data_IF_362754733633
#
_entry.id   IF_362754733633
#
_cell.length_a   1.000
_cell.length_b   1.000
_cell.length_c   1.000
_cell.angle_alpha   90.00
_cell.angle_beta   90.00
_cell.angle_gamma   90.00
#
_symmetry.space_group_name_H-M   'P 1'
#
loop_
_entity.id
_entity.type
_entity.pdbx_description
1 polymer ?
#
# COMPACT_ATOMS: atom_id res chain seq x y z
N UNK A 1 -9.10 8.97 12.34
CA UNK A 1 -9.98 7.60 11.82
C UNK A 1 -10.73 6.94 13.14
N UNK A 2 -11.96 6.62 12.83
CA UNK A 2 -13.22 6.36 14.01
C UNK A 2 -13.41 5.07 13.62
N UNK A 3 -13.61 3.83 14.53
CA UNK A 3 -13.70 3.32 14.51
C UNK A 3 -15.01 2.15 14.84
N UNK A 4 -15.56 1.35 14.22
CA UNK A 4 -17.22 0.86 14.28
C UNK A 4 -17.24 -0.41 14.53
N UNK A 5 -17.69 -1.09 14.99
CA UNK A 5 -18.55 -2.41 14.55
C UNK A 5 -19.77 -2.46 13.54
N UNK A 6 -19.07 -3.38 12.19
CA UNK A 6 -19.63 -3.61 11.32
C UNK A 6 -21.30 -4.55 11.74
N UNK A 7 -21.60 -5.00 12.72
CA UNK A 7 -22.30 -5.63 13.00
C UNK A 7 -23.61 -5.26 13.72
N UNK A 8 -23.13 -4.39 14.56
CA UNK A 8 -23.44 -3.33 15.55
C UNK A 8 -23.99 -1.92 14.99
N UNK A 9 -23.10 -1.24 14.59
CA UNK A 9 -22.95 0.46 14.43
C UNK A 9 -22.07 0.92 15.57
N UNK A 10 -22.02 0.08 16.76
CA UNK A 10 -21.35 1.00 17.85
C UNK A 10 -19.63 0.86 17.82
N UNK A 11 -19.24 2.69 17.86
CA UNK A 11 -18.61 3.01 17.91
C UNK A 11 -17.60 2.13 19.08
N UNK A 12 -15.91 1.84 18.38
CA UNK A 12 -15.28 0.78 18.98
C UNK A 12 -14.26 1.81 20.09
N UNK A 13 -14.20 3.15 18.95
CA UNK A 13 -12.81 3.97 19.44
C UNK A 13 -12.59 4.88 18.60
N UNK A 14 -11.47 5.22 18.40
CA UNK A 14 -10.78 6.45 17.62
C UNK A 14 -9.28 6.14 17.43
N UNK A 15 -8.74 6.25 16.20
CA UNK A 15 -7.10 6.20 15.85
C UNK A 15 -7.32 7.72 15.05
N UNK A 16 -6.31 8.28 16.26
CA UNK A 16 -5.50 9.65 15.35
C UNK A 16 -4.16 9.33 14.48
N UNK A 17 -4.68 9.43 13.45
CA UNK A 17 -3.29 9.39 12.08
C UNK A 17 -2.94 10.79 11.89
N UNK A 18 -1.95 11.47 12.28
CA UNK A 18 -1.22 12.72 12.11
C UNK A 18 -2.10 13.54 12.66
N UNK A 19 -1.55 14.49 13.94
CA UNK A 19 -2.18 15.64 14.66
C UNK A 19 -1.07 16.64 14.30
N UNK A 20 -1.59 17.86 13.88
CA UNK A 20 -0.68 18.77 13.71
C UNK A 20 -0.24 19.27 15.47
N UNK A 21 -1.52 19.42 16.24
CA UNK A 21 -0.40 20.15 17.47
C UNK A 21 0.33 18.76 18.01
N UNK A 22 0.66 17.66 17.59
CA UNK A 22 1.49 16.75 18.15
C UNK A 22 2.78 16.14 16.94
N UNK A 23 2.60 16.49 16.25
CA UNK A 23 3.74 15.71 14.80
C UNK A 23 4.02 16.79 14.01
N UNK A 24 2.96 18.32 14.18
CA UNK A 24 3.64 19.37 13.33
C UNK A 24 3.10 19.28 12.07
N UNK A 25 1.80 18.51 11.81
CA UNK A 25 1.73 18.29 10.33
C UNK A 25 0.07 16.75 10.43
N UNK A 26 -0.64 17.60 9.76
CA UNK A 26 -2.05 16.66 9.40
C UNK A 26 -1.56 16.10 8.75
N UNK A 27 -2.44 14.49 8.48
CA UNK A 27 -2.56 13.50 7.88
C UNK A 27 -3.74 14.28 6.67
N UNK A 28 -3.29 13.69 5.37
CA UNK A 28 -3.86 13.93 4.08
C UNK A 28 -4.22 12.36 3.46
N UNK A 29 -5.39 12.78 3.07
CA UNK A 29 -6.02 11.47 2.26
C UNK A 29 -6.17 12.00 0.98
N UNK A 30 -5.30 12.08 -0.11
CA UNK A 30 -4.75 12.31 -1.39
C UNK A 30 -5.53 10.89 -2.38
N UNK A 31 -6.28 11.22 -3.60
CA UNK A 31 -6.21 10.42 -4.84
C UNK A 31 -4.84 10.13 -5.49
N UNK A 32 -4.92 8.77 -5.38
CA UNK A 32 -3.37 8.20 -5.96
C UNK A 32 -2.88 8.72 -7.08
N UNK A 33 -3.42 9.14 -8.30
CA UNK A 33 -4.04 9.76 -9.16
C UNK A 33 -2.96 11.24 -9.70
N UNK A 34 -4.04 11.75 -8.64
CA UNK A 34 -3.33 13.03 -8.00
C UNK A 34 -2.02 13.61 -7.64
N UNK A 35 -1.53 12.65 -6.84
CA UNK A 35 -0.28 12.65 -6.49
C UNK A 35 0.58 12.14 -7.44
N UNK A 36 0.62 11.19 -8.09
CA UNK A 36 1.19 10.95 -9.09
C UNK A 36 1.55 11.83 -10.30
N UNK A 37 0.36 12.97 -10.79
CA UNK A 37 0.37 13.54 -11.12
C UNK A 37 1.08 14.83 -11.23
N UNK A 38 1.54 15.63 -9.64
CA UNK A 38 1.98 16.30 -8.86
C UNK A 38 3.31 15.57 -9.32
N UNK A 39 3.99 15.00 -8.84
CA UNK A 39 5.26 13.98 -8.94
C UNK A 39 6.05 14.35 -10.27
N UNK A 40 4.66 13.51 -11.14
CA UNK A 40 5.54 13.25 -12.70
C UNK A 40 5.86 14.86 -13.11
N UNK A 41 4.68 15.82 -12.99
CA UNK A 41 4.83 17.73 -13.51
C UNK A 41 5.73 18.12 -12.89
N UNK A 42 6.55 17.92 -11.58
CA UNK A 42 7.72 18.05 -10.93
C UNK A 42 8.96 17.39 -11.13
N UNK A 43 9.15 16.51 -11.16
CA UNK A 43 10.53 15.60 -12.36
C UNK A 43 10.24 16.19 -13.40
N UNK A 44 9.28 16.51 -14.64
CA UNK A 44 9.41 17.01 -15.44
C UNK A 44 10.46 18.28 -15.49
N UNK A 45 9.58 19.38 -14.87
CA UNK A 45 9.79 20.60 -14.69
C UNK A 45 11.33 20.69 -13.84
N UNK A 46 12.09 19.32 -13.27
CA UNK A 46 13.44 19.24 -12.99
C UNK A 46 14.29 18.80 -14.14
N UNK A 47 13.70 18.56 -15.54
CA UNK A 47 14.77 18.25 -16.87
C UNK A 47 14.21 16.53 -16.46
N UNK A 48 14.06 15.77 -15.33
CA UNK A 48 14.10 14.45 -15.49
C UNK A 48 13.04 14.12 -17.47
N UNK A 49 14.16 13.41 -17.68
CA UNK A 49 13.04 12.59 -19.16
C UNK A 49 12.33 11.52 -18.88
N UNK A 50 10.80 11.40 -19.02
CA UNK A 50 9.84 10.74 -18.62
C UNK A 50 9.72 9.76 -20.15
N UNK A 51 9.93 8.25 -20.48
CA UNK A 51 9.15 7.88 -21.40
C UNK A 51 8.47 6.95 -21.19
N UNK A 52 7.19 7.07 -21.62
CA UNK A 52 6.29 5.73 -21.25
C UNK A 52 5.82 4.76 -22.63
N UNK A 53 4.88 4.16 -22.52
CA UNK A 53 5.32 2.51 -23.61
C UNK A 53 6.28 2.23 -23.71
N UNK A 54 7.30 2.09 -22.39
CA UNK A 54 8.63 1.39 -22.36
C UNK A 54 8.61 0.26 -21.38
N UNK A 55 8.23 -1.22 -21.67
CA UNK A 55 7.85 -1.86 -21.03
C UNK A 55 9.57 -2.62 -20.63
N UNK A 56 9.62 -2.52 -19.24
CA UNK A 56 10.97 -3.51 -18.77
C UNK A 56 11.12 -5.23 -18.96
N UNK A 57 11.73 -5.72 -19.82
CA UNK A 57 11.79 -7.35 -20.02
C UNK A 57 13.41 -8.09 -19.30
N UNK A 58 14.32 -7.04 -19.67
CA UNK A 58 15.66 -7.62 -18.99
C UNK A 58 16.08 -6.53 -18.75
N UNK A 59 17.31 -6.77 -18.06
CA UNK A 59 18.39 -6.21 -17.27
C UNK A 59 19.66 -6.88 -17.26
N UNK A 60 20.79 -5.94 -17.87
CA UNK A 60 22.15 -6.49 -17.76
C UNK A 60 23.37 -5.74 -17.03
N UNK A 61 23.91 -5.92 -16.12
CA UNK A 61 25.14 -5.46 -15.26
C UNK A 61 26.45 -5.61 -16.21
N UNK A 62 26.87 -4.52 -16.42
CA UNK A 62 28.46 -4.54 -17.07
C UNK A 62 29.25 -4.25 -16.08
N UNK A 63 30.87 -4.18 -16.71
CA UNK A 63 32.02 -3.61 -15.95
C UNK A 63 31.86 -2.33 -15.75
N UNK A 64 31.60 -1.52 -16.69
CA UNK A 64 31.21 0.53 -16.22
C UNK A 64 30.08 0.74 -16.46
N UNK A 65 28.42 0.09 -16.62
CA UNK A 65 27.32 0.38 -16.34
C UNK A 65 26.04 -0.33 -16.17
N UNK A 66 25.28 -0.55 -16.62
CA UNK A 66 23.52 -1.31 -16.66
C UNK A 66 22.94 -0.99 -18.30
N UNK A 67 22.62 -2.11 -18.85
CA UNK A 67 21.45 -1.89 -19.79
C UNK A 67 19.97 -2.52 -19.44
N UNK A 68 19.25 -1.40 -19.41
CA UNK A 68 17.90 -1.91 -19.70
C UNK A 68 17.56 -2.36 -20.53
N UNK A 69 16.09 -3.69 -21.33
CA UNK A 69 15.89 -3.73 -22.24
C UNK A 69 14.55 -3.82 -22.37
N UNK A 70 14.06 -3.08 -23.70
CA UNK A 70 12.80 -3.41 -23.15
C UNK A 70 11.69 -4.21 -24.46
N UNK A 71 10.67 -4.66 -24.70
CA UNK A 71 9.96 -5.05 -25.09
C UNK A 71 9.31 -4.48 -26.84
N UNK A 72 10.16 -5.24 -27.30
CA UNK A 72 10.31 -4.86 -28.45
C UNK A 72 11.37 -4.49 -29.31
N UNK A 73 12.03 -3.68 -28.64
CA UNK A 73 13.40 -3.27 -29.04
C UNK A 73 14.91 -3.57 -28.95
N UNK A 74 15.23 -3.67 -30.07
CA UNK A 74 16.44 -4.03 -29.94
C UNK A 74 17.60 -3.90 -29.71
N UNK A 75 17.66 -2.54 -28.80
CA UNK A 75 18.86 -1.76 -28.53
C UNK A 75 18.03 -1.01 -26.94
N UNK A 76 19.24 -1.61 -26.00
CA UNK A 76 18.62 -1.08 -24.88
C UNK A 76 18.95 0.64 -24.37
N UNK A 77 18.73 0.62 -23.27
CA UNK A 77 18.87 1.71 -22.68
C UNK A 77 20.08 1.82 -21.66
N UNK A 78 21.44 2.09 -21.59
CA UNK A 78 22.20 2.51 -21.22
C UNK A 78 22.33 3.40 -19.98
N UNK A 79 22.78 3.07 -18.72
CA UNK A 79 23.36 3.89 -17.35
C UNK A 79 24.73 3.31 -16.66
N UNK A 80 24.63 4.42 -15.40
CA UNK A 80 25.99 4.26 -14.95
C UNK A 80 24.52 2.94 -13.81
N UNK A 81 23.87 3.26 -13.07
CA UNK A 81 23.12 2.84 -12.45
C UNK A 81 21.65 2.84 -12.48
N UNK A 82 20.98 1.47 -11.93
CA UNK A 82 19.62 1.44 -12.22
C UNK A 82 18.70 1.34 -11.27
N UNK A 83 17.58 1.80 -10.59
CA UNK A 83 16.54 2.20 -10.07
C UNK A 83 15.27 1.38 -10.40
N UNK A 84 14.78 0.03 -9.66
CA UNK A 84 14.49 -0.55 -9.61
C UNK A 84 13.27 -0.31 -9.06
N UNK A 85 12.09 0.06 -9.67
CA UNK A 85 10.82 0.75 -8.93
C UNK A 85 9.64 0.34 -9.56
N UNK A 86 9.38 -0.86 -9.88
CA UNK A 86 8.71 -1.19 -10.84
C UNK A 86 7.96 -2.52 -10.04
N UNK A 87 7.59 -2.20 -8.72
CA UNK A 87 6.81 -2.10 -8.02
C UNK A 87 6.60 -3.91 -7.45
N UNK A 88 5.76 -4.44 -7.10
CA UNK A 88 5.88 -6.16 -6.07
C UNK A 88 5.61 -7.50 -7.70
N UNK A 89 5.48 -6.87 -8.89
CA UNK A 89 6.18 -7.93 -10.19
C UNK A 89 7.35 -7.55 -10.22
N UNK A 90 8.41 -6.76 -9.89
CA UNK A 90 9.63 -6.49 -10.23
C UNK A 90 10.62 -7.72 -11.51
N UNK A 91 10.22 -6.85 -12.85
CA UNK A 91 11.62 -7.75 -13.27
C UNK A 91 12.80 -7.24 -12.87
N UNK A 92 12.90 -5.83 -12.62
CA UNK A 92 14.42 -5.81 -12.21
C UNK A 92 15.03 -7.16 -10.69
N UNK A 93 14.16 -7.19 -9.48
CA UNK A 93 13.91 -8.33 -8.77
C UNK A 93 13.96 -9.42 -9.36
N UNK A 94 13.39 -10.27 -10.27
CA UNK A 94 13.27 -11.81 -10.62
C UNK A 94 14.34 -11.85 -11.58
N UNK A 95 15.24 -11.06 -12.48
CA UNK A 95 16.38 -11.17 -13.34
C UNK A 95 17.46 -11.11 -13.13
N UNK A 96 17.25 -10.15 -12.00
CA UNK A 96 19.07 -9.61 -11.45
C UNK A 96 19.04 -9.29 -10.01
N UNK A 97 18.77 -9.43 -9.42
CA UNK A 97 19.16 -9.23 -8.00
C UNK A 97 18.38 -10.49 -7.15
N UNK A 98 17.58 -10.84 -7.56
CA UNK A 98 17.35 -11.92 -6.59
C UNK A 98 15.91 -12.63 -7.15
N UNK A 99 16.40 -14.11 -8.12
CA UNK A 99 15.19 -14.08 -9.06
C UNK A 99 14.54 -15.61 -7.72
N UNK A 100 15.00 -15.91 -7.07
CA UNK A 100 14.23 -16.76 -6.25
C UNK A 100 13.22 -16.19 -5.37
N UNK A 101 13.04 -14.87 -5.26
CA UNK A 101 12.28 -13.53 -3.80
C UNK A 101 10.68 -13.78 -4.74
N UNK A 102 9.86 -14.79 -5.00
CA UNK A 102 8.84 -14.57 -5.65
C UNK A 102 7.37 -13.55 -4.88
N UNK A 103 6.71 -12.86 -5.70
CA UNK A 103 5.38 -12.50 -5.35
C UNK A 103 4.76 -13.44 -4.26
N UNK A 104 4.26 -13.56 -2.95
CA UNK A 104 3.42 -14.65 -2.32
C UNK A 104 2.10 -13.96 -2.61
N UNK A 105 0.80 -14.40 -3.03
CA UNK A 105 -0.63 -14.35 -2.75
C UNK A 105 -1.05 -14.44 -1.74
N UNK A 106 -1.75 -13.24 -0.78
CA UNK A 106 -2.06 -13.42 0.52
C UNK A 106 -3.27 -14.08 1.38
N UNK A 107 -4.10 -14.28 0.15
CA UNK A 107 -4.82 -15.46 0.08
C UNK A 107 -6.53 -14.30 0.34
N UNK A 108 -5.96 -12.67 0.57
CA UNK A 108 -7.04 -11.94 0.61
C UNK A 108 -7.06 -10.54 -0.79
N UNK A 109 -7.99 -10.07 -1.01
CA UNK A 109 -8.21 -8.73 -1.90
C UNK A 109 -9.53 -7.94 -1.33
N UNK A 110 -8.65 -6.46 -1.85
CA UNK A 110 -9.57 -5.32 -1.45
C UNK A 110 -10.10 -5.19 -2.60
N UNK A 111 -11.58 -5.11 -2.60
CA UNK A 111 -12.48 -4.48 -3.06
C UNK A 111 -12.56 -3.05 -2.68
N UNK A 112 -12.35 -1.95 -4.23
CA UNK A 112 -12.93 -0.66 -3.59
C UNK A 112 -13.53 0.27 -4.74
N UNK A 113 -14.01 1.06 -4.24
CA UNK A 113 -14.78 2.27 -5.41
C UNK A 113 -14.52 3.72 -4.82
N UNK A 114 -15.21 4.56 -5.35
CA UNK A 114 -15.15 6.06 -5.19
C UNK A 114 -16.56 6.20 -5.86
N UNK A 115 -17.48 6.83 -4.88
CA UNK A 115 -18.80 7.34 -4.90
C UNK A 115 -18.58 9.21 -4.19
N UNK A 116 -19.91 9.80 -4.85
CA UNK A 116 -20.28 11.10 -5.17
C UNK A 116 -20.86 10.86 -3.47
N UNK A 117 -20.31 11.49 -2.40
CA UNK A 117 -21.20 12.14 -1.06
C UNK A 117 -22.57 12.39 -1.19
N UNK A 118 -23.38 13.50 -2.05
CA UNK A 118 -24.79 13.46 -2.40
C UNK A 118 -24.98 12.57 -3.04
N UNK A 119 -24.84 10.77 -3.66
CA UNK A 119 -25.41 10.00 -4.05
C UNK A 119 -26.11 9.08 -2.93
N UNK A 120 -25.13 9.37 -1.41
CA UNK A 120 -25.72 8.87 -0.34
C UNK A 120 -27.10 9.35 0.40
N UNK A 121 -28.15 8.88 0.82
CA UNK A 121 -29.28 9.28 2.00
C UNK A 121 -28.56 8.93 3.48
N UNK A 122 -28.09 7.75 3.25
CA UNK A 122 -27.82 7.35 4.87
C UNK A 122 -26.90 8.27 5.27
N UNK A 123 -27.08 8.54 7.03
CA UNK A 123 -26.02 9.46 7.70
C UNK A 123 -24.42 8.64 7.58
N UNK A 124 -23.25 9.06 7.56
CA UNK A 124 -22.22 8.84 7.91
C UNK A 124 -21.58 9.15 9.66
N UNK A 125 -21.28 7.70 9.88
CA UNK A 125 -21.57 7.88 11.53
C UNK A 125 -19.72 8.63 11.69
N UNK A 126 -19.32 9.23 10.97
CA UNK A 126 -17.70 9.83 10.71
C UNK A 126 -17.39 10.95 10.47
N UNK A 127 -16.29 12.18 10.87
CA UNK A 127 -16.33 12.81 10.46
C UNK A 127 -15.68 12.95 9.32
N UNK A 128 -14.20 12.20 8.83
CA UNK A 128 -13.53 11.46 7.85
C UNK A 128 -12.99 10.38 7.52
N UNK A 129 -12.63 9.47 8.25
CA UNK A 129 -12.41 8.31 7.79
C UNK A 129 -13.49 7.02 8.75
N UNK A 130 -14.18 6.35 8.70
CA UNK A 130 -14.80 5.27 9.07
C UNK A 130 -14.12 3.73 9.34
N UNK A 131 -13.64 2.92 9.91
CA UNK A 131 -13.05 2.22 9.71
C UNK A 131 -14.21 0.86 10.58
N UNK A 132 -14.86 -0.09 9.52
CA UNK A 132 -15.60 -0.87 9.78
C UNK A 132 -15.26 -2.39 10.19
N UNK A 133 -15.25 -2.72 11.45
CA UNK A 133 -14.60 -4.00 11.30
C UNK A 133 -16.20 -4.87 11.34
N UNK A 134 -15.83 -6.46 10.38
CA UNK A 134 -16.76 -7.05 9.99
C UNK A 134 -16.76 -8.72 10.66
N UNK A 135 -17.22 -9.56 10.79
CA UNK A 135 -16.93 -10.87 10.91
C UNK A 135 -16.37 -11.62 9.84
N UNK A 136 -16.64 -11.13 8.60
CA UNK A 136 -16.12 -11.52 7.19
C UNK A 136 -15.41 -10.49 6.53
N UNK A 137 -14.17 -9.84 7.36
CA UNK A 137 -13.40 -8.97 6.72
C UNK A 137 -13.48 -7.46 7.33
N UNK A 138 -13.10 -6.35 6.52
CA UNK A 138 -13.32 -4.88 7.40
C UNK A 138 -13.66 -4.06 5.98
N UNK A 139 -14.27 -2.79 6.16
CA UNK A 139 -14.41 -1.67 4.94
C UNK A 139 -14.13 -0.68 5.76
N UNK A 140 -12.73 0.03 5.24
CA UNK A 140 -12.63 1.38 5.45
C UNK A 140 -13.01 2.23 4.12
N UNK A 141 -13.69 3.31 4.89
CA UNK A 141 -14.65 4.31 4.12
C UNK A 141 -13.96 5.66 4.44
N UNK A 142 -13.76 6.55 3.72
CA UNK A 142 -13.02 7.58 3.96
C UNK A 142 -12.81 9.27 2.57
N UNK A 143 -13.58 10.26 3.14
CA UNK A 143 -13.80 11.37 2.31
C UNK A 143 -11.79 11.74 1.31
N UNK A 144 -11.90 11.26 0.02
CA UNK A 144 -10.79 11.85 -0.71
C UNK A 144 -10.70 12.70 -1.04
N UNK A 145 -11.42 13.99 -1.21
CA UNK A 145 -11.12 14.86 -1.73
C UNK A 145 -11.02 16.19 -0.60
N UNK A 146 -10.36 17.36 -1.01
CA UNK A 146 -10.70 18.23 0.29
C UNK A 146 -11.75 19.02 0.86
N UNK A 147 -12.78 19.16 -0.67
CA UNK A 147 -14.21 19.27 -0.69
C UNK A 147 -14.95 18.49 0.29
N UNK A 148 -14.93 17.58 1.08
CA UNK A 148 -15.25 16.78 1.19
C UNK A 148 -16.61 16.19 0.67
N UNK A 149 -16.38 16.02 -0.99
CA UNK A 149 -17.49 15.47 -1.79
C UNK A 149 -17.53 13.85 -2.44
N UNK A 150 -16.62 13.69 -2.20
CA UNK A 150 -15.93 12.14 -2.90
C UNK A 150 -15.60 10.98 -1.47
N UNK A 151 -16.36 10.16 -2.09
CA UNK A 151 -16.00 8.99 -0.83
C UNK A 151 -15.64 7.68 -1.00
N UNK A 152 -13.90 7.31 -0.88
CA UNK A 152 -13.39 6.45 -0.84
C UNK A 152 -13.74 5.40 0.02
N UNK A 153 -14.22 4.24 -0.39
CA UNK A 153 -14.63 2.89 0.33
C UNK A 153 -13.45 1.47 -0.16
N UNK A 154 -12.83 0.86 0.13
CA UNK A 154 -12.38 -0.45 0.17
C UNK A 154 -12.53 -1.44 1.39
N UNK A 155 -13.43 -2.71 0.88
CA UNK A 155 -13.42 -3.80 1.37
C UNK A 155 -12.85 -4.76 1.63
N UNK A 156 -11.42 -4.91 2.21
CA UNK A 156 -10.75 -6.29 2.55
C UNK A 156 -10.96 -7.61 2.68
N UNK A 157 -10.73 -8.80 2.03
CA UNK A 157 -11.42 -9.86 2.22
C UNK A 157 -11.12 -10.88 1.96
N UNK A 158 -11.22 -12.32 2.33
CA UNK A 158 -10.49 -13.47 1.99
C UNK A 158 -11.15 -13.87 0.46
N UNK A 159 -10.34 -13.69 -0.33
CA UNK A 159 -10.43 -14.48 -1.42
C UNK A 159 -9.78 -15.60 -2.20
N UNK A 160 -10.53 -16.63 -2.06
CA UNK A 160 -9.07 -18.18 -2.58
C UNK A 160 -8.92 -17.56 -3.71
N UNK A 161 -7.47 -18.35 -3.84
CA UNK A 161 -6.47 -18.16 -5.05
C UNK A 161 -7.29 -19.32 -6.18
N UNK A 162 -7.60 -18.39 -7.18
CA UNK A 162 -8.08 -19.16 -8.09
C UNK A 162 -7.03 -20.09 -9.37
N UNK A 163 -6.86 -21.33 -9.21
CA UNK A 163 -5.97 -21.78 -9.84
C UNK A 163 -5.37 -21.36 -11.20
N UNK A 164 -6.14 -20.21 -11.88
CA UNK A 164 -4.97 -19.60 -12.99
C UNK A 164 -4.69 -18.16 -12.58
N UNK A 165 -3.37 -17.78 -13.52
CA UNK A 165 -2.27 -16.80 -12.61
C UNK A 165 -3.35 -15.72 -12.75
N UNK A 166 -4.11 -15.54 -13.59
CA UNK A 166 -4.93 -14.39 -13.88
C UNK A 166 -6.26 -14.21 -13.41
N UNK A 167 -7.48 -15.27 -12.95
CA UNK A 167 -8.19 -15.54 -12.54
C UNK A 167 -9.13 -14.36 -11.73
N UNK A 168 -8.13 -13.98 -10.99
CA UNK A 168 -8.70 -12.81 -9.97
C UNK A 168 -8.72 -11.49 -11.11
N UNK A 169 -8.76 -11.41 -11.98
CA UNK A 169 -8.34 -10.47 -13.48
C UNK A 169 -10.14 -10.64 -13.75
N UNK A 170 -10.11 -11.70 -14.34
CA UNK A 170 -11.70 -12.25 -14.63
C UNK A 170 -12.71 -11.85 -13.81
N UNK A 171 -12.49 -12.21 -12.31
CA UNK A 171 -13.12 -12.01 -11.36
C UNK A 171 -13.56 -10.37 -10.72
N UNK A 172 -12.29 -9.51 -10.78
CA UNK A 172 -12.22 -8.23 -10.90
C UNK A 172 -13.16 -7.37 -12.31
N UNK A 173 -12.85 -8.27 -13.52
CA UNK A 173 -13.27 -7.12 -14.92
C UNK A 173 -15.31 -7.60 -14.55
N UNK A 174 -15.91 -9.13 -13.95
CA UNK A 174 -17.18 -8.76 -13.96
C UNK A 174 -17.42 -7.86 -12.21
N UNK A 175 -17.69 -6.58 -12.38
CA UNK A 175 -17.66 -5.53 -11.09
C UNK A 175 -19.28 -5.94 -10.57
N UNK A 176 -19.95 -6.82 -11.24
CA UNK A 176 -20.83 -7.15 -10.36
C UNK A 176 -21.22 -8.09 -9.56
N UNK A 177 -20.27 -9.22 -9.73
CA UNK A 177 -19.96 -10.46 -9.07
C UNK A 177 -19.16 -9.85 -7.39
N UNK A 178 -18.13 -9.00 -8.25
CA UNK A 178 -17.55 -8.01 -6.86
C UNK A 178 -18.47 -7.10 -5.93
N UNK A 179 -19.57 -6.61 -6.54
CA UNK A 179 -20.58 -5.72 -5.59
C UNK A 179 -21.12 -6.48 -5.06
N UNK A 180 -21.78 -7.80 -5.72
CA UNK A 180 -22.46 -8.67 -4.63
C UNK A 180 -21.76 -9.57 -3.57
N UNK A 181 -20.81 -9.89 -3.91
CA UNK A 181 -19.65 -10.52 -2.80
C UNK A 181 -19.21 -9.53 -1.47
N UNK A 182 -18.90 -7.90 -2.33
CA UNK A 182 -18.83 -7.19 -1.19
C UNK A 182 -20.29 -6.83 -0.63
N UNK A 183 -21.10 -6.71 -0.69
CA UNK A 183 -22.57 -6.86 -0.13
C UNK A 183 -22.93 -8.15 0.65
N UNK A 184 -22.86 -8.66 0.52
CA UNK A 184 -23.02 -9.95 1.20
C UNK A 184 -22.39 -10.15 2.41
N UNK A 185 -21.19 -9.56 2.35
CA UNK A 185 -19.87 -9.77 3.24
C UNK A 185 -20.49 -8.45 4.18
N UNK A 186 -20.94 -7.64 4.29
CA UNK A 186 -21.75 -6.34 5.07
C UNK A 186 -23.28 -6.47 5.01
N UNK A 187 -23.91 -7.68 4.86
CA UNK A 187 -25.71 -7.86 4.69
C UNK A 187 -25.70 -8.21 6.11
N UNK A 188 -27.06 -7.28 6.58
CA UNK A 188 -27.26 -7.13 8.12
C UNK A 188 -26.89 -6.04 8.74
N UNK A 189 -25.81 -5.41 8.10
CA UNK A 189 -25.27 -4.24 8.94
C UNK A 189 -25.84 -3.31 9.52
N UNK A 190 -26.48 -2.89 10.48
CA UNK A 190 -27.37 -1.28 10.68
C UNK A 190 -26.93 0.11 9.88
N UNK A 191 -25.31 -0.05 9.59
CA UNK A 191 -24.42 0.86 8.94
C UNK A 191 -25.02 1.08 7.58
N UNK A 192 -26.41 1.64 7.23
CA UNK A 192 -26.96 2.24 6.10
C UNK A 192 -25.70 2.92 5.00
N UNK A 193 -25.15 3.40 5.47
CA UNK A 193 -24.34 4.24 4.19
C UNK A 193 -23.45 2.81 3.75
N UNK A 194 -22.66 1.72 4.55
CA UNK A 194 -22.08 0.99 3.68
C UNK A 194 -23.20 0.16 2.62
N UNK A 195 -24.36 -0.13 2.93
CA UNK A 195 -24.93 -0.77 1.56
C UNK A 195 -24.98 0.33 0.15
N UNK A 196 -25.30 1.68 0.83
CA UNK A 196 -25.10 2.83 -0.39
C UNK A 196 -23.93 2.89 -1.15
N UNK A 197 -22.61 2.89 -0.35
CA UNK A 197 -21.72 2.82 -0.84
C UNK A 197 -21.44 1.84 -1.91
N UNK A 198 -21.75 0.93 -1.44
CA UNK A 198 -21.34 -0.67 -2.43
C UNK A 198 -22.09 -0.23 -3.40
N UNK A 199 -23.44 0.35 -3.06
CA UNK A 199 -24.39 0.01 -4.36
C UNK A 199 -24.43 1.20 -5.55
N UNK A 200 -23.95 2.59 -5.20
CA UNK A 200 -23.60 3.62 -6.13
C UNK A 200 -22.35 3.63 -6.69
N UNK A 201 -21.77 2.70 -6.13
CA UNK A 201 -20.54 2.74 -7.20
C UNK A 201 -20.76 1.75 -8.42
N UNK A 202 -20.87 3.13 -9.53
CA UNK A 202 -20.60 2.57 -11.10
C UNK A 202 -19.20 2.14 -10.97
N UNK A 203 -18.01 2.40 -11.02
CA UNK A 203 -16.86 1.71 -11.10
C UNK A 203 -16.57 0.50 -9.81
N UNK A 204 -16.05 0.11 -9.37
CA UNK A 204 -15.74 -1.32 -8.61
C UNK A 204 -14.62 -2.08 -8.83
N UNK A 205 -13.34 -2.58 -8.05
CA UNK A 205 -11.98 -2.67 -8.84
C UNK A 205 -11.74 -3.81 -7.58
N UNK A 206 -11.14 -4.97 -8.12
CA UNK A 206 -10.95 -5.71 -6.81
C UNK A 206 -9.08 -5.88 -7.32
N UNK A 207 -8.34 -5.47 -6.37
CA UNK A 207 -7.02 -5.85 -5.99
C UNK A 207 -6.82 -6.48 -5.22
N UNK A 208 -6.03 -8.28 -5.45
CA UNK A 208 -5.31 -8.92 -4.96
C UNK A 208 -4.10 -8.39 -4.02
N UNK A 209 -3.94 -8.58 -3.09
CA UNK A 209 -2.85 -8.30 -1.93
C UNK A 209 -1.78 -9.07 -1.95
N UNK A 210 -0.87 -8.74 -2.64
CA UNK A 210 0.52 -9.65 -2.88
C UNK A 210 1.32 -9.20 -1.84
N UNK A 211 2.26 -10.19 -1.45
CA UNK A 211 3.62 -9.56 -0.64
C UNK A 211 4.94 -10.42 -1.05
N UNK A 212 5.85 -10.07 -0.86
CA UNK A 212 7.47 -10.15 -0.63
C UNK A 212 7.78 -10.96 0.37
N UNK A 213 8.29 -12.28 0.70
CA UNK A 213 8.63 -13.01 1.97
C UNK A 213 10.15 -11.66 2.47
N UNK A 214 9.95 -11.92 3.55
CA UNK A 214 11.30 -10.87 4.19
C UNK A 214 13.04 -11.20 4.11
N UNK A 215 13.53 -10.33 4.64
CA UNK A 215 15.00 -10.40 4.26
C UNK A 215 15.40 -10.90 3.03
N UNK A 216 15.11 -11.06 2.25
CA UNK A 216 15.66 -10.78 0.39
C UNK A 216 16.81 -9.24 0.39
N UNK A 217 17.82 -9.58 -0.56
CA UNK A 217 18.81 -8.64 -1.51
C UNK A 217 17.45 -7.57 -1.54
N UNK A 218 18.11 -6.41 -1.80
CA UNK A 218 17.29 -5.02 -2.02
C UNK A 218 18.69 -4.23 -3.07
N UNK A 219 19.42 -4.85 -3.68
CA UNK A 219 20.61 -4.21 -4.51
C UNK A 219 21.72 -5.82 -4.96
N UNK A 220 22.35 -5.02 -5.81
CA UNK A 220 23.11 -5.79 -6.95
C UNK A 220 24.01 -5.27 -7.14
N UNK A 221 25.37 -4.96 -8.30
CA UNK A 221 26.39 -4.31 -8.35
C UNK A 221 25.88 -2.89 -8.64
N UNK A 222 25.16 -2.48 -9.66
CA UNK A 222 24.86 -1.33 -10.32
C UNK A 222 23.41 -0.73 -10.14
N UNK A 223 22.66 -2.05 -10.01
CA UNK A 223 21.47 -2.01 -9.27
C UNK A 223 20.63 -1.90 -8.12
N UNK A 224 19.32 -1.38 -7.47
CA UNK A 224 18.86 -1.30 -6.21
C UNK A 224 17.65 -1.19 -6.06
N UNK A 225 16.65 -1.92 -5.63
CA UNK A 225 15.31 -2.00 -5.56
C UNK A 225 15.00 -0.68 -4.30
N UNK A 226 13.42 -0.09 -4.57
CA UNK A 226 12.93 0.85 -3.99
C UNK A 226 11.31 0.42 -4.09
N UNK A 227 10.98 0.82 -2.76
CA UNK A 227 9.42 0.50 -2.72
C UNK A 227 8.63 -1.14 -2.49
N UNK A 228 7.68 -1.05 -2.86
CA UNK A 228 7.27 -2.82 -3.00
C UNK A 228 8.14 -3.31 -4.25
N UNK A 229 9.03 -2.86 -5.28
CA UNK A 229 10.01 -3.96 -5.68
C UNK A 229 10.93 -4.60 -4.38
N UNK A 230 11.81 -3.95 -3.51
CA UNK A 230 11.99 -4.79 -2.58
C UNK A 230 11.19 -4.98 -1.19
N UNK A 231 10.32 -4.63 -0.87
CA UNK A 231 9.46 -4.91 0.34
C UNK A 231 8.15 -4.96 0.09
N UNK A 232 7.60 -4.89 -0.94
CA UNK A 232 6.28 -5.18 -0.87
C UNK A 232 5.51 -5.73 0.50
N UNK A 233 4.14 -5.35 0.87
CA UNK A 233 3.89 -5.95 2.06
C UNK A 233 2.36 -5.54 2.21
N UNK A 234 1.74 -6.78 2.94
CA UNK A 234 -0.40 -5.93 3.32
C UNK A 234 -0.08 -4.62 3.45
N UNK A 235 -0.96 -4.21 2.97
CA UNK A 235 -1.61 -2.77 3.14
C UNK A 235 -1.38 -2.68 4.77
N UNK A 236 -1.22 -1.72 5.71
CA UNK A 236 -1.66 -2.11 7.19
C UNK A 236 -1.80 -0.14 7.57
N UNK A 237 -2.71 -0.74 8.12
CA UNK A 237 -3.05 0.70 8.89
C UNK A 237 -2.16 2.36 8.27
N UNK A 238 -2.65 2.73 6.90
CA UNK A 238 -2.88 3.77 6.47
C UNK A 238 -1.33 3.81 5.90
N UNK A 239 -2.20 3.88 4.22
CA UNK A 239 -0.93 3.83 3.33
C UNK A 239 0.47 3.94 3.33
N UNK A 240 1.07 2.91 4.22
CA UNK A 240 2.69 2.68 4.52
C UNK A 240 3.64 2.37 3.39
N UNK A 241 2.79 1.43 2.18
CA UNK A 241 3.56 1.09 1.61
C UNK A 241 4.29 1.99 0.33
N UNK A 242 3.02 3.35 0.14
CA UNK A 242 3.51 3.95 -0.59
C UNK A 242 4.15 5.18 0.40
N UNK A 243 4.07 5.72 1.57
CA UNK A 243 5.54 6.37 2.75
C UNK A 243 6.65 5.64 2.44
N UNK A 244 6.74 4.11 2.74
CA UNK A 244 8.16 3.59 2.60
C UNK A 244 9.13 3.93 1.43
N UNK A 245 8.13 3.74 0.55
CA UNK A 245 8.56 3.99 -1.35
C UNK A 245 9.34 5.62 -1.18
N UNK A 246 8.71 6.81 -0.29
CA UNK A 246 8.86 8.10 -1.05
C UNK A 246 10.46 7.62 0.74
N UNK A 247 10.15 7.86 1.96
CA UNK A 247 11.73 7.55 2.77
C UNK A 247 12.47 6.71 2.29
N UNK A 248 12.04 5.62 1.10
CA UNK A 248 12.91 5.16 0.36
C UNK A 248 13.96 5.97 -0.12
N UNK A 249 13.57 6.86 -1.63
CA UNK A 249 13.49 8.06 -2.07
C UNK A 249 14.54 9.18 -1.23
N UNK A 250 13.94 9.58 -0.20
CA UNK A 250 15.11 10.30 0.62
C UNK A 250 15.99 9.85 0.93
N UNK A 251 16.21 9.03 1.63
CA UNK A 251 17.41 7.93 2.61
C UNK A 251 18.40 7.71 1.01
N UNK A 252 18.19 7.10 0.25
CA UNK A 252 18.79 6.77 -0.78
C UNK A 252 19.64 8.25 -1.23
N UNK A 253 19.05 9.23 -1.59
CA UNK A 253 19.69 10.57 -2.16
C UNK A 253 20.32 10.94 -1.03
N UNK A 254 20.29 11.00 0.20
CA UNK A 254 21.06 11.34 1.02
C UNK A 254 22.50 10.06 1.21
N UNK A 255 22.36 8.98 1.63
CA UNK A 255 23.43 7.96 1.61
C UNK A 255 23.91 8.40 -0.17
N UNK A 256 23.76 9.03 -0.80
CA UNK A 256 24.26 9.49 -2.61
C UNK A 256 25.26 10.68 -2.38
N UNK A 257 24.46 11.40 -1.20
CA UNK A 257 24.96 12.98 -1.32
C UNK A 257 26.04 12.67 -0.62
N UNK A 258 26.67 11.80 0.70
CA UNK A 258 27.31 11.81 1.34
C UNK A 258 28.35 10.78 0.97
N UNK A 259 27.99 9.74 0.44
CA UNK A 259 29.26 8.56 -0.03
C UNK A 259 29.59 9.08 -1.39
N UNK A 260 29.15 9.41 -2.09
CA UNK A 260 29.15 9.63 -3.51
C UNK A 260 28.55 8.42 -4.50
N UNK A 261 28.98 8.74 -5.63
CA UNK A 261 29.30 7.25 -6.36
C UNK A 261 30.02 6.74 -7.40
N UNK A 262 30.99 6.77 -6.03
CA UNK A 262 32.70 5.78 -6.95
C UNK A 262 31.98 3.86 -7.04
N UNK A 263 31.69 4.25 -5.18
CA UNK A 263 31.40 3.09 -4.98
C UNK A 263 30.19 2.48 -4.75
N UNK A 264 29.46 2.13 -5.76
CA UNK A 264 27.97 1.74 -5.44
C UNK A 264 27.41 1.14 -4.74
N UNK A 265 28.45 -0.20 -5.25
CA UNK A 265 27.95 -1.83 -3.59
C UNK A 265 28.22 -0.75 -1.93
N UNK A 266 28.93 -0.46 -1.66
CA UNK A 266 28.82 0.83 -0.83
C UNK A 266 27.83 1.40 -0.37
N UNK A 267 27.62 2.12 -1.52
CA UNK A 267 26.33 3.34 -1.13
C UNK A 267 25.38 2.38 -1.01
N UNK A 268 24.93 1.40 -2.26
CA UNK A 268 23.41 0.40 -2.09
C UNK A 268 23.53 -0.96 -0.63
N UNK A 269 24.57 -0.96 0.01
CA UNK A 269 24.89 -1.68 1.17
C UNK A 269 24.30 -0.58 2.23
N UNK A 270 24.77 0.93 2.31
CA UNK A 270 24.77 1.57 3.38
C UNK A 270 23.26 2.19 3.21
N UNK A 271 22.33 2.20 2.45
CA UNK A 271 20.82 2.41 2.34
C UNK A 271 20.24 1.13 2.73
N UNK A 272 20.64 -0.01 2.54
CA UNK A 272 19.67 -1.36 2.93
C UNK A 272 20.08 -1.38 4.33
N UNK A 273 21.66 -0.82 4.84
CA UNK A 273 21.89 -1.02 6.56
C UNK A 273 20.92 0.11 7.19
N UNK A 274 20.45 1.22 6.44
CA UNK A 274 19.51 2.37 7.32
C UNK A 274 18.04 1.76 7.14
N UNK A 275 17.81 1.23 6.03
CA UNK A 275 16.55 1.27 5.47
C UNK A 275 15.63 -0.67 6.12
N UNK A 276 16.65 -1.24 6.34
CA UNK A 276 15.94 -2.50 6.62
C UNK A 276 15.13 -2.32 7.88
N UNK A 277 15.88 -1.82 8.92
CA UNK A 277 15.47 -2.10 10.14
C UNK A 277 13.96 -1.36 10.61
N UNK A 278 13.86 -0.24 9.67
CA UNK A 278 12.55 0.50 9.47
C UNK A 278 11.34 -0.27 8.84
N UNK A 279 11.57 -0.91 8.20
CA UNK A 279 10.70 -1.58 7.10
C UNK A 279 10.38 -2.98 7.65
N UNK A 280 11.53 -3.38 8.35
CA UNK A 280 11.31 -4.77 8.76
C UNK A 280 10.39 -4.29 10.33
N UNK A 281 10.29 -3.54 10.62
CA UNK A 281 9.22 -3.33 11.91
C UNK A 281 7.94 -3.22 10.83
N UNK A 282 8.10 -2.03 10.01
CA UNK A 282 6.42 -2.06 9.33
C UNK A 282 5.95 -3.68 9.08
N UNK A 283 7.00 -4.16 8.38
CA UNK A 283 6.52 -5.77 7.51
C UNK A 283 6.18 -6.34 9.14
N UNK A 284 6.75 -6.94 9.83
CA UNK A 284 6.28 -7.55 10.68
C UNK A 284 4.38 -7.06 11.39
N UNK A 285 4.73 -5.72 11.10
CA UNK A 285 3.72 -4.86 11.97
C UNK A 285 2.23 -5.55 10.92
N UNK A 286 2.51 -5.18 9.62
CA UNK A 286 1.77 -6.01 8.94
C UNK A 286 1.18 -6.51 8.69
N UNK A 287 1.76 -7.94 8.64
CA UNK A 287 1.65 -9.24 8.79
C UNK A 287 0.96 -10.06 9.90
N UNK A 288 1.06 -9.15 10.94
CA UNK A 288 0.95 -10.02 12.75
C UNK A 288 -0.79 -9.09 12.28
N UNK A 289 -1.42 -8.47 11.94
CA UNK A 289 -2.89 -7.55 11.70
C UNK A 289 -3.37 -8.21 10.41
N UNK A 290 -2.81 -9.21 9.68
CA UNK A 290 -3.88 -9.64 8.80
C UNK A 290 -4.00 -11.02 8.63
N UNK A 291 -3.54 -11.90 9.55
CA UNK A 291 -4.52 -12.78 9.93
C UNK A 291 -6.10 -12.79 10.45
N UNK A 292 -6.73 -11.48 10.47
CA UNK A 292 -7.65 -11.51 11.24
C UNK A 292 -9.11 -11.07 10.07
N UNK A 293 -8.50 -11.16 8.71
CA UNK A 293 -9.18 -10.98 8.02
C UNK A 293 -10.79 -12.40 7.32
N UNK A 294 -10.04 -13.46 7.39
CA UNK A 294 -11.12 -14.13 7.26
C UNK A 294 -12.44 -14.36 8.46
N UNK A 295 -12.82 -15.48 8.15
CA UNK A 295 -14.10 -15.34 9.08
C UNK A 295 -13.01 -16.42 9.81
N UNK A 296 -13.72 -15.28 10.99
CA UNK A 296 -13.15 -15.58 13.07
C UNK A 296 -14.65 -16.06 13.93
N UNK A 297 -16.10 -16.23 12.77
CA UNK A 297 -16.74 -16.89 13.92
C UNK A 297 -17.52 -15.53 14.56
N UNK A 298 -18.92 -15.56 14.73
CA UNK A 298 -19.70 -15.15 15.85
C UNK A 298 -19.01 -14.27 17.14
N UNK A 299 -18.61 -15.44 17.80
CA UNK A 299 -18.36 -15.50 19.32
C UNK A 299 -17.25 -14.91 19.00
N UNK A 300 -15.96 -15.29 18.70
CA UNK A 300 -14.62 -14.29 18.43
C UNK A 300 -14.78 -12.80 17.76
N UNK A 301 -15.58 -12.81 17.23
CA UNK A 301 -15.89 -11.04 16.72
C UNK A 301 -16.17 -10.26 17.87
N UNK A 302 -17.16 -10.87 18.68
CA UNK A 302 -17.80 -10.41 19.83
C UNK A 302 -16.99 -10.53 20.96
N UNK A 303 -15.63 -10.97 21.16
CA UNK A 303 -14.37 -11.25 21.98
C UNK A 303 -13.69 -10.26 21.29
N UNK A 304 -13.44 -10.48 20.21
CA UNK A 304 -12.43 -9.21 19.90
C UNK A 304 -13.36 -7.95 19.57
N UNK A 305 -14.42 -7.59 19.37
CA UNK A 305 -14.77 -5.83 19.79
C UNK A 305 -14.84 -5.68 21.42
N UNK A 306 -14.99 -6.98 21.94
CA UNK A 306 -15.16 -6.31 23.79
C UNK A 306 -13.61 -5.97 23.92
N UNK A 307 -12.47 -6.53 23.55
CA UNK A 307 -10.98 -6.27 23.83
C UNK A 307 -10.92 -5.60 23.16
N UNK A 308 -11.50 -4.16 21.99
CA UNK A 308 -10.91 -3.92 20.75
C UNK A 308 -9.94 -2.44 21.76
N UNK A 309 -10.72 -2.10 22.91
CA UNK A 309 -10.11 -0.89 23.50
C UNK A 309 -8.35 -1.21 23.59
N UNK A 310 -8.44 -2.38 24.23
CA UNK A 310 -6.62 -3.24 24.62
C UNK A 310 -6.01 -2.80 23.09
N UNK A 311 -6.37 -3.18 22.17
CA UNK A 311 -5.67 -3.26 20.78
C UNK A 311 -5.87 -2.19 20.69
N UNK A 312 -6.75 -0.69 20.19
CA UNK A 312 -6.53 0.38 20.06
C UNK A 312 -5.45 1.04 21.00
N UNK A 313 -5.01 0.78 22.65
CA UNK A 313 -4.11 1.72 23.28
C UNK A 313 -2.52 1.29 22.23
N UNK A 314 -1.81 0.05 22.32
CA UNK A 314 -0.90 -0.71 21.86
C UNK A 314 -0.48 -0.51 20.36
N UNK A 315 -1.75 -0.30 19.89
CA UNK A 315 -1.96 -0.11 18.43
C UNK A 315 -1.89 1.52 18.00
N UNK A 316 -2.42 2.15 18.89
CA UNK A 316 -2.08 3.72 18.35
C UNK A 316 -0.65 3.95 19.16
N UNK A 317 -0.35 3.61 20.24
CA UNK A 317 1.21 3.76 20.24
C UNK A 317 2.02 3.12 19.09
N UNK A 318 2.01 2.17 18.33
CA UNK A 318 2.82 1.84 17.38
C UNK A 318 2.22 2.90 16.13
N UNK A 319 1.31 3.05 15.75
CA UNK A 319 1.38 4.00 14.82
C UNK A 319 1.83 5.53 15.46
N UNK A 320 2.03 5.90 16.22
CA UNK A 320 2.27 7.22 16.58
C UNK A 320 4.27 7.27 16.73
N UNK A 321 4.51 5.94 16.74
CA UNK A 321 6.03 5.98 16.56
C UNK A 321 6.31 6.02 14.97
N UNK A 322 5.49 5.21 14.15
CA UNK A 322 5.35 5.24 12.92
C UNK A 322 5.58 7.01 12.49
N UNK A 323 4.41 7.62 12.38
CA UNK A 323 4.69 8.99 11.63
C UNK A 323 5.66 9.66 12.68
N UNK A 324 5.99 9.49 14.16
CA UNK A 324 7.31 10.36 14.30
C UNK A 324 8.50 10.01 13.53
N UNK A 325 8.69 9.19 12.66
CA UNK A 325 9.58 8.83 11.92
C UNK A 325 9.68 9.93 10.84
N UNK A 326 11.02 10.53 10.93
CA UNK A 326 11.72 11.52 10.05
C UNK A 326 12.89 11.16 9.06
N UNK A 327 12.61 10.86 7.76
CA UNK A 327 13.55 10.28 7.05
C UNK A 327 14.77 11.12 6.55
N UNK A 328 14.45 12.61 7.26
CA UNK A 328 15.65 13.79 7.40
C UNK A 328 16.41 13.92 8.50
N UNK A 329 16.10 12.85 9.18
CA UNK A 329 16.62 13.11 10.35
C UNK A 329 17.31 12.31 10.91
N UNK A 330 17.38 10.29 10.11
CA UNK A 330 17.96 9.53 10.41
C UNK A 330 19.44 9.72 10.22
N UNK A 331 20.19 9.52 10.78
CA UNK A 331 21.94 8.90 10.74
C UNK A 331 22.25 8.26 9.70
N UNK A 332 22.81 8.80 8.80
CA UNK A 332 23.45 8.22 7.65
C UNK A 332 24.64 8.21 7.65
#
# INVERSE_FOLDING_TARGET
>A
MQMFSASTGKALGTLTFGDKSRHGYESLRVPRRELQNVLLERARGLGVEVVFGKKLVEVVEQENGVIAKFEGEEEGVTGDLLLGCDGIHSVVRSRLVQSDRLPVYTGVAASYGIVKKAALTAPLPFDRTGFFNGRCGSIIVSYCDAAMTEIYWAAVMEVQKEESRDGWRTVGEDKDAVKRDALKRFEGSPVGCIKELIEESEDIYLYPVWKLEHGGNWHSKRCVLLGDAAHAMPPHGGSQGFSLALEDAVILSRVIEKEGLDDLERVFTRFEEVRKPRVDKVYIQANKNWGGIKDIGWFANMVREFFMWIYLIFFAKSIEESYMYDAHEVEI
#
